data_IF_059025973034
#
_entry.id   IF_059025973034
#
_cell.length_a   1.000
_cell.length_b   1.000
_cell.length_c   1.000
_cell.angle_alpha   90.00
_cell.angle_beta   90.00
_cell.angle_gamma   90.00
#
_symmetry.space_group_name_H-M   'P 1'
#
loop_
_entity.id
_entity.type
_entity.pdbx_description
1 polymer ?
#
# COMPACT_ATOMS: atom_id res chain seq x y z
N UNK A 1 10.61 1.59 15.76
CA UNK A 1 11.40 1.33 14.93
C UNK A 1 11.63 -0.06 14.53
N UNK A 2 12.74 -0.66 15.58
CA UNK A 2 12.63 -2.15 15.14
C UNK A 2 11.56 -3.11 15.18
N UNK A 3 10.76 -3.12 15.56
CA UNK A 3 9.08 -3.35 15.40
C UNK A 3 8.60 -3.71 14.17
N UNK A 4 8.73 -2.39 13.65
CA UNK A 4 8.26 -1.48 12.25
C UNK A 4 9.08 -2.47 10.90
N UNK A 5 10.67 -2.93 11.05
CA UNK A 5 10.93 -3.50 10.62
C UNK A 5 10.69 -5.03 10.19
N UNK A 6 10.64 -5.51 11.53
CA UNK A 6 10.44 -6.88 11.63
C UNK A 6 9.27 -7.11 11.01
N UNK A 7 7.88 -6.37 11.40
CA UNK A 7 7.16 -6.27 10.57
C UNK A 7 7.17 -6.78 9.05
N UNK A 8 7.42 -5.53 8.51
CA UNK A 8 8.58 -5.39 7.01
C UNK A 8 8.30 -6.32 6.57
N UNK A 9 9.65 -7.31 7.23
CA UNK A 9 10.47 -8.55 6.76
C UNK A 9 9.61 -9.72 7.02
N UNK A 10 8.76 -9.64 7.56
CA UNK A 10 7.75 -10.64 8.10
C UNK A 10 6.41 -10.81 6.47
N UNK A 11 5.99 -9.54 6.68
CA UNK A 11 5.19 -9.54 5.69
C UNK A 11 5.36 -9.45 4.18
N UNK A 12 6.45 -9.04 3.77
CA UNK A 12 7.36 -8.30 2.22
C UNK A 12 7.27 -10.00 1.70
N UNK A 13 7.23 -10.94 2.16
CA UNK A 13 7.14 -12.43 1.38
C UNK A 13 5.52 -12.42 0.84
N UNK A 14 4.04 -12.30 2.04
CA UNK A 14 3.13 -12.26 1.29
C UNK A 14 2.86 -11.45 0.19
N UNK A 15 3.20 -9.96 0.43
CA UNK A 15 3.20 -8.36 -0.27
C UNK A 15 3.96 -9.23 -2.13
N UNK A 16 5.12 -9.57 -1.93
CA UNK A 16 5.41 -9.88 -3.06
C UNK A 16 4.44 -11.09 -3.70
N UNK A 17 3.45 -11.96 -3.24
CA UNK A 17 2.82 -12.88 -3.81
C UNK A 17 1.92 -12.05 -4.53
N UNK A 18 1.64 -11.66 -3.17
CA UNK A 18 0.10 -10.93 -3.74
C UNK A 18 0.27 -9.81 -4.83
N UNK A 19 1.39 -9.04 -4.75
CA UNK A 19 1.94 -8.11 -6.02
C UNK A 19 2.06 -8.91 -7.07
N UNK A 20 2.93 -10.00 -7.16
CA UNK A 20 2.59 -11.23 -8.56
C UNK A 20 1.15 -11.22 -9.29
N UNK A 21 0.55 -11.64 -8.22
CA UNK A 21 -0.75 -12.42 -8.32
C UNK A 21 -1.55 -11.15 -9.31
N UNK A 22 -1.13 -9.89 -8.58
CA UNK A 22 -2.20 -8.48 -9.18
C UNK A 22 -1.84 -7.85 -10.93
N UNK A 23 -0.26 -8.03 -10.56
CA UNK A 23 0.23 -7.72 -11.92
C UNK A 23 0.03 -8.92 -13.52
N UNK A 24 -0.05 -10.24 -12.97
CA UNK A 24 -0.29 -11.03 -13.64
C UNK A 24 -1.87 -11.01 -14.46
N UNK A 25 -2.64 -10.36 -13.30
CA UNK A 25 -4.27 -9.93 -14.43
C UNK A 25 -3.98 -9.18 -14.78
N UNK A 26 -3.09 -7.47 -13.83
CA UNK A 26 -3.36 -6.63 -14.67
C UNK A 26 -2.47 -6.69 -16.53
N UNK A 27 -1.27 -7.59 -16.96
CA UNK A 27 -1.17 -8.13 -18.04
C UNK A 27 -1.97 -8.50 -18.86
N UNK A 28 -2.43 -9.55 -18.35
CA UNK A 28 -3.67 -10.43 -19.36
C UNK A 28 -4.84 -9.49 -19.71
N UNK A 29 -5.21 -8.57 -18.82
CA UNK A 29 -6.14 -7.47 -19.54
C UNK A 29 -5.55 -6.42 -20.46
N UNK A 30 -4.43 -6.28 -20.34
CA UNK A 30 -3.82 -5.33 -21.32
C UNK A 30 -3.81 -6.26 -22.56
N UNK A 31 -3.56 -7.50 -22.67
CA UNK A 31 -3.15 -8.03 -23.49
C UNK A 31 -4.53 -8.96 -24.22
N UNK A 32 -5.39 -8.68 -23.56
CA UNK A 32 -6.89 -8.94 -23.96
C UNK A 32 -7.59 -7.64 -24.64
N UNK A 33 -7.43 -6.76 -23.89
CA UNK A 33 -7.67 -5.69 -24.77
C UNK A 33 -6.92 -4.81 -25.98
N UNK A 34 -5.23 -5.69 -25.80
CA UNK A 34 -4.94 -4.99 -27.00
C UNK A 34 -5.52 -5.81 -28.10
N UNK A 35 -5.85 -6.68 -28.24
CA UNK A 35 -6.36 -8.36 -28.94
C UNK A 35 -8.00 -7.59 -29.83
N UNK A 36 -8.47 -7.25 -28.59
CA UNK A 36 -9.54 -6.68 -28.72
C UNK A 36 -9.65 -5.51 -29.68
N UNK A 37 -8.47 -4.19 -29.42
CA UNK A 37 -8.43 -2.86 -30.15
C UNK A 37 -7.85 -3.60 -31.96
N UNK A 38 -7.26 -5.10 -31.72
CA UNK A 38 -6.23 -5.22 -33.19
C UNK A 38 -7.92 -5.29 -34.31
N UNK A 39 -8.89 -6.33 -33.50
CA UNK A 39 -9.62 -6.81 -34.27
C UNK A 39 -10.77 -6.21 -34.22
N UNK A 40 -10.98 -5.24 -33.79
CA UNK A 40 -12.34 -4.54 -33.82
C UNK A 40 -12.92 -4.28 -34.91
N UNK A 41 -12.24 -3.76 -36.11
CA UNK A 41 -13.01 -4.09 -37.28
C UNK A 41 -13.73 -5.27 -38.06
N UNK A 42 -13.34 -6.40 -37.17
CA UNK A 42 -13.36 -8.27 -37.80
C UNK A 42 -14.70 -7.78 -36.61
N UNK A 43 -14.46 -7.68 -35.60
CA UNK A 43 -15.38 -8.05 -34.31
C UNK A 43 -17.00 -7.40 -34.87
N UNK A 44 -16.66 -5.87 -35.26
CA UNK A 44 -17.72 -5.02 -35.55
C UNK A 44 -18.79 -5.63 -37.27
N UNK A 45 -17.46 -6.47 -37.59
CA UNK A 45 -18.27 -6.80 -39.26
C UNK A 45 -18.58 -8.19 -38.79
N UNK A 46 -18.88 -8.77 -37.64
CA UNK A 46 -19.38 -9.70 -37.64
C UNK A 46 -20.80 -9.76 -36.55
N UNK A 47 -20.88 -8.25 -36.00
CA UNK A 47 -21.99 -8.22 -35.76
C UNK A 47 -21.84 -8.95 -33.54
N UNK A 48 -20.39 -9.57 -33.56
CA UNK A 48 -20.62 -9.95 -32.34
C UNK A 48 -20.02 -9.02 -31.13
N UNK A 49 -20.72 -7.74 -30.74
CA UNK A 49 -20.04 -6.48 -30.12
C UNK A 49 -20.65 -7.32 -28.84
N UNK A 50 -21.99 -7.93 -28.38
CA UNK A 50 -22.67 -7.73 -27.72
C UNK A 50 -22.04 -9.19 -26.67
N UNK A 51 -22.08 -9.74 -27.36
CA UNK A 51 -21.11 -11.18 -26.26
C UNK A 51 -19.70 -10.65 -26.42
N UNK A 52 -18.53 -9.66 -27.05
CA UNK A 52 -17.34 -9.35 -26.50
C UNK A 52 -17.55 -8.42 -25.36
N UNK A 53 -18.82 -7.49 -25.53
CA UNK A 53 -18.96 -6.54 -24.38
C UNK A 53 -19.37 -7.29 -23.27
N UNK A 54 -20.30 -8.29 -23.19
CA UNK A 54 -20.54 -8.95 -21.64
C UNK A 54 -19.47 -9.66 -21.52
N UNK A 55 -18.10 -10.25 -22.01
CA UNK A 55 -17.12 -10.68 -21.52
C UNK A 55 -16.46 -9.38 -21.34
N UNK A 56 -15.99 -8.55 -21.67
CA UNK A 56 -15.50 -7.39 -21.05
C UNK A 56 -15.60 -6.46 -19.92
N UNK A 57 -16.70 -6.68 -20.08
CA UNK A 57 -17.99 -5.88 -18.83
C UNK A 57 -17.46 -6.47 -17.66
N UNK A 58 -17.60 -8.37 -17.67
CA UNK A 58 -17.20 -9.03 -16.84
C UNK A 58 -15.72 -9.33 -15.97
N UNK A 59 -14.97 -9.24 -17.13
CA UNK A 59 -13.18 -8.93 -17.12
C UNK A 59 -13.26 -7.45 -16.23
N UNK A 60 -13.64 -6.51 -16.66
CA UNK A 60 -13.96 -5.42 -15.88
C UNK A 60 -14.51 -5.29 -14.21
N UNK A 61 -15.31 -6.35 -14.07
CA UNK A 61 -15.82 -6.61 -12.80
C UNK A 61 -14.73 -7.04 -11.96
N UNK A 62 -14.88 -8.09 -12.31
CA UNK A 62 -13.42 -8.97 -11.95
C UNK A 62 -12.48 -8.66 -10.97
N UNK A 63 -11.61 -7.59 -12.51
CA UNK A 63 -11.19 -6.26 -11.33
C UNK A 63 -11.36 -5.59 -10.68
N UNK A 64 -12.53 -5.04 -10.55
CA UNK A 64 -12.87 -3.72 -9.36
C UNK A 64 -12.92 -5.19 -8.12
N UNK A 65 -13.43 -6.04 -8.16
CA UNK A 65 -13.18 -7.06 -7.01
C UNK A 65 -12.34 -7.53 -6.78
N UNK A 66 -11.23 -7.92 -7.45
CA UNK A 66 -9.86 -7.99 -7.34
C UNK A 66 -9.25 -7.08 -6.41
N UNK A 67 -9.63 -5.82 -6.69
CA UNK A 67 -8.99 -4.81 -6.52
C UNK A 67 -9.25 -4.02 -5.31
N UNK A 68 -11.03 -4.71 -5.02
CA UNK A 68 -11.07 -4.00 -3.62
C UNK A 68 -10.93 -4.96 -2.77
N UNK A 69 -11.19 -6.03 -2.96
CA UNK A 69 -10.26 -7.00 -2.09
C UNK A 69 -8.96 -7.43 -1.90
N UNK A 70 -7.75 -6.78 -3.06
CA UNK A 70 -6.61 -6.67 -2.79
C UNK A 70 -6.15 -5.05 -1.80
N UNK A 71 -7.30 -4.50 -2.17
CA UNK A 71 -7.14 -2.61 -1.10
C UNK A 71 -7.18 -3.09 0.49
N UNK A 72 -8.25 -4.03 0.36
CA UNK A 72 -9.21 -4.73 1.79
C UNK A 72 -7.82 -5.50 2.19
N UNK A 73 -7.07 -6.01 2.29
CA UNK A 73 -5.89 -7.23 2.66
C UNK A 73 -4.85 -6.38 2.58
N UNK A 74 -4.60 -5.28 2.51
CA UNK A 74 -3.33 -4.41 2.27
C UNK A 74 -3.77 -3.05 3.43
N UNK A 75 -5.09 -2.44 3.45
CA UNK A 75 -5.39 -1.90 4.47
C UNK A 75 -4.88 -2.23 6.10
N UNK A 76 -5.42 -3.41 6.02
CA UNK A 76 -5.27 -4.22 7.34
C UNK A 76 -3.88 -3.96 8.17
N UNK A 77 -2.69 -4.81 7.45
CA UNK A 77 -1.22 -4.11 7.57
C UNK A 77 -0.86 -2.70 7.86
N UNK A 78 -1.31 -2.33 6.98
CA UNK A 78 -0.73 -0.37 7.06
C UNK A 78 -1.39 0.34 8.16
N UNK A 79 -2.52 0.22 8.36
CA UNK A 79 -3.60 0.01 9.64
C UNK A 79 -2.69 -0.06 10.96
N UNK A 80 -2.20 -1.65 11.07
CA UNK A 80 -1.72 -2.15 12.32
C UNK A 80 0.23 -1.50 12.15
N UNK A 81 0.78 -0.67 10.96
CA UNK A 81 1.96 -0.40 10.98
C UNK A 81 1.29 1.36 11.52
N UNK A 82 0.69 2.08 11.18
CA UNK A 82 0.14 3.08 11.61
C UNK A 82 0.07 3.68 13.14
N UNK A 83 -0.46 2.39 13.62
CA UNK A 83 -0.88 1.96 15.10
C UNK A 83 0.12 1.98 15.69
N UNK A 84 1.24 1.19 15.42
CA UNK A 84 2.46 0.62 16.01
C UNK A 84 3.21 2.57 15.77
N UNK A 85 3.26 2.86 14.84
CA UNK A 85 4.43 4.04 14.76
C UNK A 85 3.76 5.13 15.88
N UNK A 86 2.33 5.19 16.46
CA UNK A 86 2.05 6.42 16.29
C UNK A 86 1.89 5.82 18.81
N UNK A 87 2.10 4.33 18.72
CA UNK A 87 2.38 3.91 19.64
C UNK A 87 3.81 4.49 20.48
N UNK A 88 4.52 4.59 19.69
CA UNK A 88 6.45 5.71 20.15
C UNK A 88 5.83 6.96 20.51
N UNK A 89 5.25 7.46 20.16
CA UNK A 89 4.88 8.53 20.53
C UNK A 89 4.58 8.74 22.00
N UNK A 90 3.04 8.02 22.13
CA UNK A 90 2.40 7.69 23.63
C UNK A 90 3.46 7.34 24.40
N UNK A 91 4.48 6.30 24.16
CA UNK A 91 5.84 5.85 25.44
C UNK A 91 6.54 7.09 26.14
N UNK A 92 6.78 8.02 24.46
CA UNK A 92 7.71 9.23 24.99
C UNK A 92 6.83 10.32 25.66
N UNK A 93 6.01 10.32 25.76
CA UNK A 93 4.73 11.12 26.38
C UNK A 93 5.07 10.42 27.85
N UNK A 94 4.36 9.48 28.15
CA UNK A 94 4.49 8.89 29.43
C UNK A 94 5.92 9.03 30.29
N UNK A 95 6.67 8.70 29.39
CA UNK A 95 8.71 8.82 30.38
C UNK A 95 8.47 9.99 30.28
N UNK A 96 8.36 10.76 29.61
CA UNK A 96 8.71 11.98 29.30
C UNK A 96 7.90 13.09 30.54
N UNK A 97 6.51 12.63 30.74
CA UNK A 97 5.94 13.11 32.28
C UNK A 97 6.45 12.39 33.64
N UNK A 98 7.00 11.26 33.31
CA UNK A 98 7.56 10.69 34.95
C UNK A 98 9.02 11.66 34.77
N UNK A 99 10.06 11.63 33.92
CA UNK A 99 10.77 12.65 34.31
C UNK A 99 10.38 13.55 34.27
N UNK A 100 9.55 14.75 33.68
CA UNK A 100 9.26 15.99 34.45
C UNK A 100 8.92 15.67 35.83
N UNK A 101 7.94 14.83 36.00
CA UNK A 101 7.95 14.77 37.71
C UNK A 101 8.92 14.60 38.64
N UNK A 102 10.10 13.65 38.32
CA UNK A 102 11.23 13.48 38.93
C UNK A 102 12.16 14.80 38.93
N UNK A 103 12.13 16.13 38.29
CA UNK A 103 12.99 17.12 38.31
C UNK A 103 13.88 16.94 37.23
N UNK A 104 14.09 15.53 36.78
CA UNK A 104 15.20 15.40 35.43
C UNK A 104 15.14 16.01 34.13
N UNK A 105 14.20 16.28 33.64
CA UNK A 105 14.23 17.43 32.75
C UNK A 105 13.04 18.77 32.89
N UNK A 106 13.13 19.97 32.44
CA UNK A 106 12.65 20.79 32.54
C UNK A 106 11.72 20.95 31.55
N UNK A 107 10.80 22.03 31.57
CA UNK A 107 8.93 22.04 30.67
C UNK A 107 9.54 21.93 29.38
N UNK A 108 10.23 23.32 29.24
CA UNK A 108 10.82 22.86 27.72
C UNK A 108 11.69 22.64 27.04
N UNK A 109 11.97 20.98 27.92
CA UNK A 109 12.74 20.28 27.12
C UNK A 109 12.19 18.94 26.88
N UNK A 110 10.89 18.31 28.01
CA UNK A 110 9.66 17.91 27.58
C UNK A 110 9.10 18.30 26.47
N UNK A 111 8.56 19.35 26.04
CA UNK A 111 7.77 20.22 25.37
C UNK A 111 8.36 19.64 23.66
N UNK A 112 10.26 19.95 23.70
CA UNK A 112 10.84 19.97 22.56
C UNK A 112 10.85 18.11 22.45
N UNK A 113 11.20 17.06 23.23
CA UNK A 113 10.87 15.82 23.24
C UNK A 113 9.66 15.64 22.60
N UNK A 114 8.36 16.01 22.87
CA UNK A 114 7.43 15.44 22.52
C UNK A 114 7.04 15.66 20.75
N UNK A 115 7.47 17.50 20.55
CA UNK A 115 7.93 17.71 19.05
C UNK A 115 8.73 17.29 18.39
N UNK A 116 9.85 16.72 18.71
CA UNK A 116 10.89 15.93 18.15
C UNK A 116 10.34 14.64 17.62
N UNK A 117 9.57 13.92 18.89
CA UNK A 117 8.97 12.34 18.47
C UNK A 117 7.70 12.68 17.41
N UNK A 118 6.70 13.54 17.55
CA UNK A 118 5.84 13.65 16.39
C UNK A 118 6.66 13.58 15.08
N UNK A 119 7.57 14.77 14.87
CA UNK A 119 8.46 14.85 13.37
C UNK A 119 9.08 13.66 13.35
N UNK A 120 9.39 13.06 14.21
CA UNK A 120 10.62 12.31 13.92
C UNK A 120 9.54 10.62 13.05
N UNK A 121 8.27 10.88 13.98
CA UNK A 121 7.14 9.75 13.25
C UNK A 121 6.46 10.13 12.12
N UNK A 122 6.43 10.98 11.88
CA UNK A 122 5.98 11.72 10.24
C UNK A 122 6.84 11.46 9.55
N UNK A 123 8.23 11.47 9.25
CA UNK A 123 9.23 11.69 8.88
C UNK A 123 9.38 9.80 7.99
N UNK A 124 9.16 8.83 9.24
CA UNK A 124 9.35 7.71 9.30
C UNK A 124 7.86 7.43 8.48
N UNK A 125 6.38 7.63 8.78
CA UNK A 125 5.82 7.03 8.11
C UNK A 125 5.34 7.56 6.48
N UNK A 126 5.90 8.84 6.04
CA UNK A 126 6.51 9.32 4.59
C UNK A 126 7.76 8.03 3.70
N UNK A 127 8.65 7.28 4.61
CA UNK A 127 8.82 6.65 4.30
C UNK A 127 8.85 5.31 3.77
N UNK A 128 7.35 4.26 4.55
CA UNK A 128 7.04 3.44 4.69
C UNK A 128 5.83 3.76 2.86
N UNK A 129 5.59 5.18 2.67
CA UNK A 129 4.66 5.38 1.83
C UNK A 129 5.38 5.46 0.49
N UNK A 130 6.53 6.17 0.28
CA UNK A 130 7.74 5.85 -0.51
C UNK A 130 7.99 4.66 -0.85
N UNK A 131 8.32 3.68 0.04
CA UNK A 131 8.39 2.26 -0.41
C UNK A 131 7.38 1.49 -0.76
N UNK A 132 5.92 1.83 -0.58
CA UNK A 132 5.09 1.53 -0.99
C UNK A 132 5.03 1.99 -2.70
N UNK A 133 5.18 3.16 -3.18
CA UNK A 133 5.17 3.69 -4.23
C UNK A 133 6.70 3.08 -4.94
N UNK A 134 7.36 2.54 -4.28
CA UNK A 134 8.68 1.91 -5.26
C UNK A 134 8.87 0.34 -5.39
N UNK A 135 7.64 -0.27 -4.94
CA UNK A 135 7.55 -1.71 -4.71
C UNK A 135 6.48 -1.92 -5.87
N UNK A 136 5.71 -0.71 -6.00
CA UNK A 136 4.71 -0.69 -7.52
C UNK A 136 5.24 0.09 -8.89
N UNK A 137 5.94 0.68 -8.22
CA UNK A 137 6.91 1.38 -9.25
C UNK A 137 8.34 0.25 -10.21
N UNK A 138 9.06 -0.77 -9.20
CA UNK A 138 9.71 -1.77 -9.94
C UNK A 138 9.06 -3.04 -9.99
N UNK A 139 7.98 -2.88 -9.91
CA UNK A 139 7.13 -4.39 -10.62
C UNK A 139 6.56 -3.69 -11.53
N UNK A 140 5.57 -2.15 -12.36
CA UNK A 140 5.20 -1.89 -13.35
C UNK A 140 6.56 -1.82 -14.66
N UNK A 141 7.79 -1.58 -13.87
CA UNK A 141 9.04 -1.61 -14.49
C UNK A 141 9.41 -3.00 -14.89
N UNK A 142 8.82 -3.99 -14.86
CA UNK A 142 9.29 -5.43 -14.88
C UNK A 142 8.05 -5.89 -16.44
N UNK A 143 7.17 -5.08 -16.02
CA UNK A 143 5.90 -5.45 -17.11
C UNK A 143 6.36 -4.51 -18.67
N UNK A 144 7.14 -4.27 -18.68
CA UNK A 144 7.69 -3.35 -19.61
C UNK A 144 8.82 -3.91 -20.62
#
# INVERSE_FOLDING_TARGET
VPLMYLVKVLSQKTMDKNFAIYFNHENKMREELMEYVKNISVIKAFAKEEEISERTLKTAREYIYWVKKSMGMVTIPMGLIDIFMEIGVVIVMILGSIFLYYGNITTPNFILAIILSSAFTASISKTATLQHFSIVFKEALKAI
#
